data_IF_020141115382
#
_entry.id   IF_020141115382
#
_cell.length_a   1.000
_cell.length_b   1.000
_cell.length_c   1.000
_cell.angle_alpha   90.00
_cell.angle_beta   90.00
_cell.angle_gamma   90.00
#
_symmetry.space_group_name_H-M   'P 1'
#
loop_
_entity.id
_entity.type
_entity.pdbx_description
1 polymer ?
#
# COMPACT_ATOMS: atom_id res chain seq x y z
N UNK A 1 2.78 -18.90 22.05
CA UNK A 1 3.47 -19.26 20.82
C UNK A 1 2.38 -19.67 19.71
N UNK A 2 2.05 -18.37 18.98
CA UNK A 2 0.65 -18.37 17.89
C UNK A 2 1.94 -18.31 16.83
N UNK A 3 1.67 -18.84 15.44
CA UNK A 3 1.93 -18.93 14.17
C UNK A 3 1.29 -17.25 14.03
N UNK A 4 1.09 -16.97 14.09
CA UNK A 4 0.60 -14.92 13.96
C UNK A 4 1.29 -14.50 14.41
N UNK A 5 1.82 -15.16 15.41
CA UNK A 5 3.20 -13.93 16.13
C UNK A 5 4.50 -13.91 15.32
N UNK A 6 4.47 -15.28 14.82
CA UNK A 6 5.53 -15.27 13.93
C UNK A 6 5.61 -14.40 12.46
N UNK A 7 4.57 -14.61 11.74
CA UNK A 7 4.23 -14.12 10.59
C UNK A 7 4.43 -12.78 11.19
N UNK A 8 3.62 -11.71 11.55
CA UNK A 8 3.81 -10.51 12.26
C UNK A 8 4.95 -9.98 12.27
N UNK A 9 6.03 -10.23 13.23
CA UNK A 9 7.48 -10.43 13.14
C UNK A 9 7.90 -10.62 11.18
N UNK A 10 7.38 -11.28 10.70
CA UNK A 10 8.23 -11.06 9.29
C UNK A 10 7.25 -10.38 8.68
N UNK A 11 6.23 -9.85 8.48
CA UNK A 11 5.48 -9.32 8.36
C UNK A 11 6.11 -7.58 8.01
N UNK A 12 6.17 -7.57 9.77
CA UNK A 12 6.35 -6.33 9.78
C UNK A 12 7.85 -5.33 9.52
N UNK A 13 8.91 -6.58 9.21
CA UNK A 13 10.08 -6.47 8.41
C UNK A 13 10.17 -5.92 6.81
N UNK A 14 8.69 -6.46 6.22
CA UNK A 14 8.67 -6.02 4.82
C UNK A 14 7.86 -4.44 4.67
N UNK A 15 8.02 -4.11 6.15
CA UNK A 15 7.49 -2.24 6.13
C UNK A 15 8.50 -1.65 6.66
N UNK A 16 9.53 -2.09 6.81
CA UNK A 16 10.70 -1.26 7.52
C UNK A 16 10.26 -1.27 9.32
N UNK A 17 9.24 -1.92 9.75
CA UNK A 17 8.83 -1.67 11.36
C UNK A 17 9.72 -2.35 11.97
N UNK A 18 10.55 -1.82 12.97
CA UNK A 18 11.12 -2.22 14.46
C UNK A 18 9.58 -3.15 15.41
N UNK A 19 10.08 -4.21 15.04
CA UNK A 19 8.52 -5.31 16.25
C UNK A 19 9.42 -6.17 16.82
N UNK A 20 9.27 -6.17 18.59
CA UNK A 20 9.78 -7.18 19.05
C UNK A 20 9.02 -8.10 19.58
N UNK A 21 9.09 -9.45 19.59
CA UNK A 21 8.56 -10.42 20.37
C UNK A 21 8.50 -10.51 21.62
N UNK A 22 7.72 -10.09 22.75
CA UNK A 22 7.75 -10.11 24.65
C UNK A 22 7.21 -11.43 24.83
N UNK A 23 8.52 -12.10 25.31
CA UNK A 23 8.04 -13.37 25.78
C UNK A 23 7.97 -13.14 27.63
N UNK A 24 8.14 -14.17 28.60
CA UNK A 24 8.11 -14.15 29.84
C UNK A 24 9.65 -14.09 29.93
N UNK A 25 10.40 -14.35 29.23
CA UNK A 25 12.23 -13.78 29.80
C UNK A 25 12.40 -12.61 29.51
N UNK A 26 11.53 -11.57 29.06
CA UNK A 26 11.58 -10.22 28.74
C UNK A 26 11.21 -9.17 29.68
N UNK A 27 9.84 -9.67 30.36
CA UNK A 27 9.48 -8.83 31.69
C UNK A 27 10.32 -8.70 32.69
N UNK A 28 11.54 -9.95 33.03
CA UNK A 28 12.65 -9.28 34.15
C UNK A 28 13.35 -7.84 33.79
N UNK A 29 13.30 -7.38 32.14
CA UNK A 29 13.86 -6.47 32.08
C UNK A 29 13.09 -4.87 31.68
N UNK A 30 11.36 -4.87 31.40
CA UNK A 30 10.85 -4.17 31.79
C UNK A 30 10.50 -3.26 33.14
N UNK A 31 10.37 -1.97 33.28
CA UNK A 31 10.41 -1.48 34.25
C UNK A 31 9.07 -1.23 34.91
N UNK A 32 7.61 -1.73 34.54
CA UNK A 32 6.76 -2.35 34.73
C UNK A 32 6.06 -3.90 34.79
N UNK A 33 5.73 -4.35 35.60
CA UNK A 33 4.97 -5.19 35.45
C UNK A 33 3.67 -5.14 35.27
N UNK A 34 3.18 -3.69 35.19
CA UNK A 34 1.67 -3.27 34.93
C UNK A 34 1.11 -3.26 33.42
N UNK A 35 0.27 -3.75 32.52
CA UNK A 35 -0.33 -3.29 31.85
C UNK A 35 -1.06 -2.32 31.44
N UNK A 36 -1.25 -1.50 30.45
CA UNK A 36 -1.86 -0.17 30.25
C UNK A 36 -3.21 -0.56 30.50
N UNK A 37 -4.08 0.63 30.85
CA UNK A 37 -5.46 0.46 30.39
C UNK A 37 -5.72 -0.03 29.16
N UNK A 38 -5.54 0.52 27.99
CA UNK A 38 -5.86 -0.12 26.60
C UNK A 38 -5.60 -1.66 26.20
N UNK A 39 -4.85 -1.54 26.99
CA UNK A 39 -4.66 -3.63 26.94
C UNK A 39 -5.49 -4.63 27.98
N UNK A 40 -5.89 -3.64 29.59
CA UNK A 40 -6.64 -3.95 29.81
C UNK A 40 -7.99 -4.73 30.27
N UNK A 41 -8.48 -3.42 29.46
CA UNK A 41 -10.02 -2.99 29.54
C UNK A 41 -10.45 -3.97 28.32
N UNK A 42 -10.05 -4.52 27.13
CA UNK A 42 -10.14 -5.24 26.32
C UNK A 42 -10.00 -6.71 26.58
N UNK A 43 -8.98 -6.84 27.21
CA UNK A 43 -8.76 -8.15 27.71
C UNK A 43 -9.30 -8.66 29.09
N UNK A 44 -10.20 -7.75 29.89
CA UNK A 44 -11.07 -8.08 31.00
C UNK A 44 -12.58 -8.47 30.24
N UNK A 45 -12.67 -7.88 29.19
CA UNK A 45 -14.38 -8.49 28.84
C UNK A 45 -14.30 -9.88 27.80
N UNK A 46 -12.83 -9.66 27.30
CA UNK A 46 -12.86 -10.89 26.43
C UNK A 46 -12.46 -11.87 27.47
N UNK A 47 -11.85 -12.01 28.20
CA UNK A 47 -11.94 -13.34 29.03
C UNK A 47 -13.18 -13.61 29.79
N UNK A 48 -13.96 -12.26 30.06
CA UNK A 48 -15.28 -12.78 30.41
C UNK A 48 -16.57 -13.57 29.85
N UNK A 49 -15.89 -12.93 28.48
CA UNK A 49 -17.41 -13.81 27.18
C UNK A 49 -16.57 -14.82 26.76
N UNK A 50 -14.98 -14.59 26.36
CA UNK A 50 -14.24 -15.64 25.54
C UNK A 50 -13.39 -15.93 26.21
N UNK A 51 -13.67 -17.25 27.24
CA UNK A 51 -12.15 -17.57 27.99
C UNK A 51 -11.73 -18.33 26.92
N UNK A 52 -10.55 -18.45 27.19
CA UNK A 52 -9.39 -19.41 26.25
C UNK A 52 -8.87 -18.74 24.90
N UNK A 53 -9.70 -17.50 24.58
CA UNK A 53 -9.43 -17.38 23.22
C UNK A 53 -7.58 -17.13 23.14
N UNK A 54 -7.20 -17.45 22.15
CA UNK A 54 -5.92 -16.75 21.82
C UNK A 54 -5.82 -15.35 21.56
N UNK A 55 -5.03 -14.45 22.36
CA UNK A 55 -4.75 -13.22 22.06
C UNK A 55 -3.30 -12.77 22.12
N UNK A 56 -3.31 -12.11 21.00
CA UNK A 56 -1.71 -11.06 21.19
C UNK A 56 -2.37 -9.96 21.82
N UNK A 57 -1.38 -9.09 22.40
CA UNK A 57 -1.17 -8.22 22.60
C UNK A 57 -0.45 -7.56 21.78
N UNK A 58 -0.63 -6.43 20.84
CA UNK A 58 0.34 -5.39 20.18
C UNK A 58 0.50 -4.29 21.04
N UNK A 59 1.65 -4.12 21.84
CA UNK A 59 2.35 -2.49 21.91
C UNK A 59 2.72 -1.57 21.10
N UNK A 60 1.68 -0.79 20.72
CA UNK A 60 2.00 0.79 19.57
C UNK A 60 2.50 1.97 20.75
N UNK A 61 3.51 2.50 19.97
CA UNK A 61 4.52 3.99 20.93
C UNK A 61 3.86 5.14 20.11
N UNK A 62 4.33 5.83 20.20
CA UNK A 62 3.73 7.24 19.97
C UNK A 62 4.51 7.57 18.81
N UNK A 63 5.00 6.75 17.94
CA UNK A 63 5.34 7.03 16.36
C UNK A 63 4.56 7.43 15.43
N UNK A 64 5.00 7.47 14.39
CA UNK A 64 3.95 8.25 13.26
C UNK A 64 2.38 7.58 12.96
N UNK A 65 1.99 8.44 12.25
CA UNK A 65 0.54 7.89 11.71
C UNK A 65 0.70 7.01 10.36
N UNK A 66 1.84 7.58 9.64
CA UNK A 66 2.17 6.33 8.64
C UNK A 66 2.61 4.70 8.79
N UNK A 67 3.56 4.81 9.76
CA UNK A 67 4.15 3.73 10.77
C UNK A 67 2.84 2.85 11.42
N UNK A 68 2.10 3.36 12.11
CA UNK A 68 1.04 2.74 12.60
C UNK A 68 0.06 2.07 11.12
N UNK A 69 -0.07 2.89 10.10
CA UNK A 69 -0.93 2.17 9.31
C UNK A 69 0.24 1.43 8.70
N UNK A 70 1.29 1.07 8.27
CA UNK A 70 1.96 0.16 8.01
C UNK A 70 2.20 -1.15 8.99
N UNK A 71 2.00 -1.13 10.38
CA UNK A 71 1.50 -1.84 11.19
C UNK A 71 0.92 -2.79 11.07
N UNK A 72 -0.46 -1.80 10.90
CA UNK A 72 -1.73 -2.46 9.78
C UNK A 72 -2.07 -3.55 8.66
N UNK A 73 -1.23 -2.60 8.05
CA UNK A 73 -0.58 -3.98 6.54
C UNK A 73 -0.10 -5.31 7.16
N UNK A 74 1.20 -4.53 8.23
CA UNK A 74 1.97 -6.24 8.73
C UNK A 74 0.91 -6.82 9.28
N UNK A 75 0.13 -6.70 10.40
CA UNK A 75 -1.27 -7.43 10.67
C UNK A 75 -2.43 -7.93 9.35
N UNK A 76 -2.46 -7.23 8.58
CA UNK A 76 -3.46 -7.81 7.43
C UNK A 76 -2.20 -8.81 7.04
N UNK A 77 -1.52 -8.40 6.43
CA UNK A 77 -0.28 -9.87 6.14
C UNK A 77 -0.32 -11.05 6.64
N UNK A 78 -0.09 -11.30 7.59
CA UNK A 78 0.11 -12.05 8.63
C UNK A 78 -1.43 -12.68 8.95
N UNK A 79 -2.31 -12.44 8.73
CA UNK A 79 -3.57 -12.99 9.18
C UNK A 79 -3.64 -13.66 7.83
N UNK A 80 -3.40 -13.26 6.23
CA UNK A 80 -3.40 -14.13 5.06
C UNK A 80 -2.39 -15.08 5.17
N UNK A 81 -1.61 -15.48 5.93
CA UNK A 81 -0.31 -16.44 6.27
C UNK A 81 -0.82 -17.35 7.61
N UNK A 82 -1.95 -17.60 7.89
CA UNK A 82 -2.24 -18.45 9.17
C UNK A 82 -3.73 -19.50 8.81
N UNK A 83 -3.88 -20.22 9.01
CA UNK A 83 -5.45 -20.75 9.01
C UNK A 83 -6.42 -20.33 9.83
N UNK A 84 -5.99 -19.82 10.65
CA UNK A 84 -7.18 -19.07 11.76
C UNK A 84 -8.02 -17.67 11.31
N UNK A 85 -9.00 -17.39 12.20
CA UNK A 85 -9.55 -16.43 11.44
C UNK A 85 -9.09 -15.17 12.58
N UNK A 86 -8.39 -13.85 12.29
CA UNK A 86 -8.00 -13.50 12.80
C UNK A 86 -9.71 -11.83 13.34
N UNK A 87 -9.37 -11.41 14.31
CA UNK A 87 -10.10 -10.38 14.86
C UNK A 87 -9.20 -9.20 15.15
N UNK A 88 -9.32 -8.48 14.90
CA UNK A 88 -8.59 -6.95 15.09
C UNK A 88 -9.40 -6.10 16.29
N UNK A 89 -8.77 -6.17 17.57
CA UNK A 89 -9.40 -4.68 18.35
C UNK A 89 -7.95 -3.66 18.36
N UNK A 90 -8.97 -2.24 17.40
CA UNK A 90 -8.36 -1.11 17.77
C UNK A 90 -8.59 -0.28 18.77
N UNK A 91 -7.50 -0.40 20.42
CA UNK A 91 -8.63 0.08 21.62
C UNK A 91 -7.77 1.30 21.62
N UNK A 92 -8.66 2.65 21.84
CA UNK A 92 -7.99 3.88 22.15
C UNK A 92 -8.91 4.80 22.47
N UNK A 93 -8.94 6.10 23.33
CA UNK A 93 -10.66 6.90 23.56
C UNK A 93 -9.77 8.02 22.14
N UNK A 94 -10.81 8.73 22.22
CA UNK A 94 -11.18 9.86 20.95
C UNK A 94 -10.41 11.45 21.61
N UNK A 95 -11.44 12.29 21.56
CA UNK A 95 -10.96 13.07 22.03
C UNK A 95 -11.13 13.64 24.15
N UNK A 96 -9.76 13.98 24.69
CA UNK A 96 -10.08 13.86 26.17
C UNK A 96 -10.66 15.22 26.15
N UNK A 97 -10.86 16.21 25.83
CA UNK A 97 -11.37 17.56 26.13
C UNK A 97 -12.72 17.98 25.64
N UNK A 98 -13.79 17.38 25.73
CA UNK A 98 -15.26 17.25 25.70
C UNK A 98 -15.98 18.79 26.26
N UNK A 99 -15.61 18.84 27.56
CA UNK A 99 -16.20 19.81 28.94
C UNK A 99 -15.22 20.04 29.60
N UNK A 100 -15.24 21.59 30.12
CA UNK A 100 -15.13 21.92 31.07
C UNK A 100 -14.87 20.82 32.59
N UNK A 101 -13.15 20.58 32.60
CA UNK A 101 -12.67 19.67 34.01
C UNK A 101 -12.27 17.84 33.21
N UNK A 102 -12.70 18.20 31.81
CA UNK A 102 -11.89 16.35 31.00
C UNK A 102 -10.56 16.92 31.35
N UNK A 103 -10.14 15.40 31.28
CA UNK A 103 -8.71 14.94 31.97
C UNK A 103 -8.12 15.48 31.17
N UNK A 104 -7.99 16.30 30.06
CA UNK A 104 -6.40 16.42 29.13
C UNK A 104 -6.86 18.34 29.27
N UNK A 105 -8.15 18.88 30.14
CA UNK A 105 -8.48 20.36 29.96
C UNK A 105 -9.49 20.56 28.85
N UNK A 106 -10.48 21.63 28.55
CA UNK A 106 -11.38 21.73 27.74
C UNK A 106 -10.50 22.97 26.75
N UNK A 107 -11.10 22.21 25.19
CA UNK A 107 -11.42 22.69 24.32
C UNK A 107 -12.51 22.70 23.02
N UNK A 108 -12.94 23.92 23.01
CA UNK A 108 -14.45 22.95 22.13
C UNK A 108 -14.38 22.19 20.99
N UNK A 109 -12.66 22.41 20.15
CA UNK A 109 -12.65 21.77 19.04
C UNK A 109 -12.71 19.85 18.86
N UNK A 110 -12.38 19.62 20.62
CA UNK A 110 -12.62 18.34 20.47
C UNK A 110 -14.11 17.26 20.16
N UNK A 111 -15.22 18.78 20.17
CA UNK A 111 -15.89 17.65 19.61
C UNK A 111 -16.00 17.75 18.16
N UNK A 112 -15.47 18.81 17.83
CA UNK A 112 -15.27 18.42 15.94
C UNK A 112 -14.41 17.37 15.89
N UNK A 113 -13.27 17.58 16.24
CA UNK A 113 -12.28 15.42 15.72
C UNK A 113 -13.34 14.70 15.83
N UNK A 114 -14.03 14.46 17.04
CA UNK A 114 -14.70 13.14 17.48
C UNK A 114 -15.98 12.95 16.27
N UNK A 115 -16.52 14.36 16.15
CA UNK A 115 -17.09 14.11 14.90
C UNK A 115 -16.90 14.05 13.57
N UNK A 116 -15.22 14.52 13.13
CA UNK A 116 -14.76 14.11 11.84
C UNK A 116 -14.53 11.73 12.19
N UNK A 117 -14.14 12.16 13.03
CA UNK A 117 -13.37 10.38 13.29
C UNK A 117 -15.04 9.80 13.09
N UNK A 118 -16.41 10.01 13.92
CA UNK A 118 -17.32 9.43 13.82
C UNK A 118 -17.67 9.52 12.21
N UNK A 119 -17.66 10.30 11.76
CA UNK A 119 -17.65 10.68 9.96
C UNK A 119 -16.90 9.45 9.06
N UNK A 120 -15.70 9.31 9.14
CA UNK A 120 -14.70 8.35 8.90
C UNK A 120 -15.56 7.25 9.20
N UNK A 121 -15.78 6.71 10.47
CA UNK A 121 -16.58 5.52 10.57
C UNK A 121 -17.97 4.85 9.84
N UNK A 122 -18.91 6.19 10.26
CA UNK A 122 -20.36 6.43 9.32
C UNK A 122 -20.01 5.90 7.73
N UNK A 123 -19.42 6.60 7.40
CA UNK A 123 -18.82 6.25 5.64
C UNK A 123 -18.20 5.26 5.05
N UNK A 124 -16.84 4.92 5.99
CA UNK A 124 -16.11 3.96 5.32
C UNK A 124 -14.76 4.30 5.04
N UNK A 125 -14.50 5.80 5.05
CA UNK A 125 -13.59 6.52 3.96
C UNK A 125 -12.57 6.55 4.76
N UNK A 126 -11.93 5.79 5.08
CA UNK A 126 -10.47 5.78 6.28
C UNK A 126 -9.52 6.96 5.41
N UNK A 127 -9.73 6.90 4.18
CA UNK A 127 -8.39 7.70 3.14
C UNK A 127 -8.63 9.02 3.66
N UNK A 128 -9.70 9.66 4.45
CA UNK A 128 -10.11 10.99 5.10
C UNK A 128 -9.19 11.27 6.02
N UNK A 129 -8.19 9.57 7.15
CA UNK A 129 -7.48 10.20 8.15
C UNK A 129 -6.56 11.04 8.13
N UNK A 130 -5.63 10.91 6.47
CA UNK A 130 -4.63 11.17 6.50
C UNK A 130 -4.64 13.08 5.99
N UNK A 131 -6.32 13.32 5.97
CA UNK A 131 -6.39 14.69 5.56
C UNK A 131 -6.84 15.63 6.83
N UNK A 132 -6.76 14.94 8.10
CA UNK A 132 -7.45 15.88 9.25
C UNK A 132 -6.17 16.61 9.76
N UNK A 133 -6.91 18.12 10.08
CA UNK A 133 -6.09 19.21 10.55
C UNK A 133 -5.04 18.40 11.86
N UNK A 134 -3.83 18.91 11.72
CA UNK A 134 -2.91 18.39 12.64
C UNK A 134 -3.13 19.39 13.94
N UNK A 135 -3.85 21.10 14.02
CA UNK A 135 -3.98 21.47 14.86
C UNK A 135 -5.46 21.29 15.75
N UNK A 136 -6.36 20.58 14.73
CA UNK A 136 -7.10 19.53 15.36
C UNK A 136 -7.00 18.35 16.28
N UNK A 137 -6.29 17.33 15.65
CA UNK A 137 -6.12 16.45 16.36
C UNK A 137 -5.30 16.73 17.69
N UNK A 138 -4.15 18.11 17.77
CA UNK A 138 -3.20 18.55 19.00
C UNK A 138 -4.33 18.99 19.96
N UNK A 139 -5.95 19.50 19.17
CA UNK A 139 -6.79 19.83 20.50
C UNK A 139 -7.48 19.41 20.85
N UNK A 140 -7.87 18.38 20.56
CA UNK A 140 -8.40 17.03 21.20
C UNK A 140 -8.00 16.21 22.19
N UNK A 141 -6.58 16.36 22.07
CA UNK A 141 -5.90 15.71 23.01
C UNK A 141 -5.73 14.47 23.46
N UNK A 142 -6.32 13.82 22.04
CA UNK A 142 -6.79 12.30 21.96
C UNK A 142 -5.62 10.99 22.19
N UNK A 143 -5.78 9.58 22.59
CA UNK A 143 -4.76 8.85 22.50
C UNK A 143 -5.21 7.83 21.40
N UNK A 144 -6.37 7.38 20.95
CA UNK A 144 -6.81 6.38 20.07
C UNK A 144 -6.69 6.34 18.60
N UNK A 145 -6.12 7.53 17.91
CA UNK A 145 -6.10 7.83 16.74
C UNK A 145 -4.76 6.48 16.04
N UNK A 146 -3.75 6.39 16.72
CA UNK A 146 -2.83 5.80 16.29
C UNK A 146 -2.87 4.24 16.47
N UNK A 147 -3.82 4.01 16.62
CA UNK A 147 -4.56 2.72 16.91
C UNK A 147 -5.70 2.36 15.56
N UNK A 148 -6.43 3.79 15.39
CA UNK A 148 -7.31 3.72 14.35
C UNK A 148 -6.49 3.97 12.43
N UNK A 149 -5.20 4.01 12.92
CA UNK A 149 -4.44 3.77 11.74
C UNK A 149 -3.89 2.58 11.32
N UNK A 150 -3.71 2.08 12.24
CA UNK A 150 -3.17 0.67 12.78
C UNK A 150 -4.59 -0.27 11.84
N UNK A 151 -5.95 0.04 12.61
CA UNK A 151 -7.10 -1.02 12.31
C UNK A 151 -7.06 -0.32 10.83
N UNK A 152 -6.59 0.96 9.72
CA UNK A 152 -7.24 1.19 8.55
C UNK A 152 -6.50 0.50 7.86
N UNK A 153 -5.19 0.56 8.35
CA UNK A 153 -3.49 -0.29 7.62
C UNK A 153 -4.59 -2.04 7.38
N UNK A 154 -4.94 -2.35 8.30
CA UNK A 154 -5.34 -4.24 8.21
C UNK A 154 -6.36 -4.07 7.78
N UNK A 155 -7.27 -2.85 6.87
CA UNK A 155 -7.96 -3.45 5.69
C UNK A 155 -7.91 -2.76 4.48
N UNK A 156 -6.49 -2.15 4.65
CA UNK A 156 -5.62 -1.91 2.85
C UNK A 156 -6.42 -2.63 1.97
N UNK A 157 -5.95 -2.03 1.03
CA UNK A 157 -6.92 -2.71 -0.64
C UNK A 157 -8.22 -3.85 -0.58
N UNK A 158 -8.85 -3.52 0.78
CA UNK A 158 -10.54 -3.72 1.18
C UNK A 158 -11.36 -2.75 0.96
N UNK A 159 -12.58 -3.06 0.45
CA UNK A 159 -13.55 -2.56 0.48
C UNK A 159 -14.10 -2.58 2.32
N UNK A 160 -14.42 -1.50 2.92
CA UNK A 160 -14.56 -1.26 4.32
C UNK A 160 -15.71 -1.59 4.70
N UNK A 161 -16.51 -1.76 5.27
CA UNK A 161 -18.28 -1.94 5.43
C UNK A 161 -18.05 -1.91 6.77
N UNK A 162 -18.45 -0.69 7.33
CA UNK A 162 -18.64 0.01 9.18
C UNK A 162 -20.07 0.24 9.54
N UNK A 163 -20.19 0.21 11.08
CA UNK A 163 -21.04 0.22 11.82
C UNK A 163 -20.74 0.27 13.09
N UNK A 164 -21.03 1.88 13.53
CA UNK A 164 -21.25 2.90 14.56
C UNK A 164 -22.52 2.00 15.62
N UNK A 165 -21.92 1.66 16.44
CA UNK A 165 -22.67 0.81 17.44
C UNK A 165 -23.18 2.23 18.91
N UNK A 166 -22.08 2.63 19.30
CA UNK A 166 -21.95 3.63 19.91
C UNK A 166 -21.12 4.79 19.92
N UNK A 167 -21.83 6.08 20.44
CA UNK A 167 -20.87 7.11 20.94
C UNK A 167 -21.29 7.76 21.82
N UNK A 168 -20.33 8.14 23.34
CA UNK A 168 -20.78 8.27 24.29
C UNK A 168 -19.71 9.68 24.58
N UNK A 169 -20.02 11.12 25.44
CA UNK A 169 -18.84 11.66 25.99
C UNK A 169 -18.56 11.78 27.65
N UNK A 170 -18.18 10.62 27.94
CA UNK A 170 -19.26 10.60 29.74
C UNK A 170 -17.50 11.22 29.98
N UNK A 171 -17.47 11.88 31.27
CA UNK A 171 -16.07 12.52 32.13
C UNK A 171 -15.43 13.19 30.83
N UNK A 172 -15.84 13.67 30.33
CA UNK A 172 -15.00 14.74 28.82
C UNK A 172 -14.23 13.99 28.13
N UNK A 173 -14.49 12.42 28.21
CA UNK A 173 -13.80 11.70 26.81
C UNK A 173 -14.66 11.11 26.25
N UNK A 174 -14.59 10.96 24.50
CA UNK A 174 -14.90 10.59 23.45
C UNK A 174 -14.71 9.21 23.36
N UNK A 175 -15.99 8.20 23.81
CA UNK A 175 -15.71 6.60 23.52
C UNK A 175 -16.63 6.28 22.03
N UNK A 176 -16.00 5.73 21.17
CA UNK A 176 -17.11 5.41 19.93
C UNK A 176 -16.54 3.71 20.57
N UNK A 177 -17.65 3.06 19.74
CA UNK A 177 -17.83 1.63 19.54
C UNK A 177 -18.12 0.80 18.54
N UNK A 178 -17.45 0.89 17.30
CA UNK A 178 -17.71 0.53 15.99
C UNK A 178 -17.29 -1.00 15.29
N UNK A 179 -17.71 -1.38 14.51
CA UNK A 179 -17.73 -2.61 13.94
C UNK A 179 -17.04 -2.20 12.64
N UNK A 180 -15.61 -2.91 11.97
CA UNK A 180 -15.33 -2.77 10.80
C UNK A 180 -15.27 -4.58 10.22
N UNK A 181 -15.98 -4.18 9.44
CA UNK A 181 -15.41 -5.77 8.06
C UNK A 181 -14.91 -5.44 7.04
N UNK A 182 -14.41 -6.60 6.46
CA UNK A 182 -13.78 -6.78 5.11
C UNK A 182 -14.46 -7.04 4.38
N UNK A 183 -14.46 -6.14 3.30
CA UNK A 183 -15.73 -6.68 1.95
C UNK A 183 -14.50 -7.17 0.96
N UNK A 184 -15.03 -6.92 -0.35
CA UNK A 184 -14.50 -7.97 -1.27
C UNK A 184 -13.14 -7.33 -1.46
N UNK A 185 -12.11 -7.04 -2.02
CA UNK A 185 -11.00 -7.06 -2.62
C UNK A 185 -11.73 -4.96 -3.42
N UNK A 186 -10.84 -4.23 -2.90
CA UNK A 186 -11.65 -2.85 -3.51
C UNK A 186 -10.87 -2.07 -4.00
N UNK A 187 -9.88 -2.16 -4.99
CA UNK A 187 -8.88 -1.50 -6.17
C UNK A 187 -9.57 0.22 -6.03
N UNK A 188 -10.05 0.40 -4.99
CA UNK A 188 -10.46 2.01 -5.48
C UNK A 188 -9.09 2.50 -4.44
N UNK A 189 -8.57 1.62 -3.98
CA UNK A 189 -7.05 2.48 -2.89
C UNK A 189 -5.69 2.50 -3.88
N UNK A 190 -5.67 1.35 -5.09
CA UNK A 190 -4.64 1.27 -6.52
C UNK A 190 -5.32 2.63 -7.49
N UNK A 191 -4.40 3.01 -8.19
CA UNK A 191 -5.39 4.20 -9.40
C UNK A 191 -5.59 2.97 -10.08
N UNK A 192 -6.32 3.48 -11.23
CA UNK A 192 -7.24 2.93 -12.10
C UNK A 192 -6.06 2.02 -13.26
N UNK A 193 -4.73 2.37 -13.24
CA UNK A 193 -3.88 1.29 -14.06
C UNK A 193 -3.50 -0.06 -13.48
N UNK A 194 -3.15 0.69 -12.06
CA UNK A 194 -2.96 -0.52 -11.39
C UNK A 194 -3.32 -1.58 -11.18
N UNK A 195 -5.15 -0.83 -10.62
CA UNK A 195 -6.44 -1.66 -10.51
C UNK A 195 -6.35 -2.98 -11.30
N UNK A 196 -6.15 -2.36 -13.14
CA UNK A 196 -6.59 -2.95 -14.19
C UNK A 196 -5.39 -4.39 -14.52
N UNK A 197 -4.15 -3.59 -14.36
CA UNK A 197 -3.15 -4.54 -13.92
C UNK A 197 -3.33 -6.01 -13.03
N UNK A 198 -4.08 -5.79 -11.81
CA UNK A 198 -3.99 -6.74 -11.19
C UNK A 198 -5.37 -7.08 -11.35
N UNK A 199 -6.35 -7.04 -12.02
CA UNK A 199 -7.85 -7.56 -12.12
C UNK A 199 -7.56 -8.48 -13.66
N UNK A 200 -6.71 -7.80 -14.28
CA UNK A 200 -5.75 -9.19 -15.41
C UNK A 200 -4.89 -10.10 -15.13
N UNK A 201 -4.44 -9.78 -14.76
CA UNK A 201 -3.94 -11.18 -13.71
C UNK A 201 -4.36 -12.12 -13.15
N UNK A 202 -5.02 -11.56 -12.50
CA UNK A 202 -5.88 -12.25 -11.47
C UNK A 202 -7.13 -13.34 -12.28
N UNK A 203 -7.69 -12.73 -13.22
CA UNK A 203 -8.66 -13.09 -14.16
C UNK A 203 -7.97 -14.50 -14.98
N UNK A 204 -6.29 -13.78 -15.72
CA UNK A 204 -5.54 -15.39 -16.09
C UNK A 204 -5.88 -16.13 -15.12
N UNK A 205 -5.12 -16.18 -14.16
CA UNK A 205 -4.86 -17.54 -13.51
C UNK A 205 -6.35 -17.94 -12.85
N UNK A 206 -7.66 -17.47 -12.91
CA UNK A 206 -8.92 -17.90 -12.86
C UNK A 206 -9.06 -18.65 -13.41
N UNK A 207 -9.00 -18.43 -14.99
CA UNK A 207 -9.72 -18.66 -16.11
C UNK A 207 -8.48 -19.30 -17.24
N UNK A 208 -7.32 -19.12 -17.16
CA UNK A 208 -6.46 -20.09 -17.73
C UNK A 208 -6.15 -18.73 -19.23
N UNK A 209 -6.92 -17.76 -19.64
CA UNK A 209 -6.66 -16.93 -20.60
C UNK A 209 -6.85 -15.49 -20.61
N UNK A 210 -6.50 -14.25 -21.37
CA UNK A 210 -6.41 -13.12 -21.18
C UNK A 210 -8.08 -12.97 -21.12
N UNK A 211 -8.41 -11.84 -20.35
CA UNK A 211 -9.79 -11.26 -20.71
C UNK A 211 -10.54 -9.86 -21.21
N UNK A 212 -11.17 -9.22 -21.19
CA UNK A 212 -11.75 -8.16 -21.78
C UNK A 212 -11.50 -7.34 -20.84
N UNK A 213 -11.27 -5.74 -20.59
CA UNK A 213 -11.55 -4.91 -19.66
C UNK A 213 -12.79 -4.96 -19.10
N UNK A 214 -12.76 -5.00 -17.71
CA UNK A 214 -14.21 -4.85 -16.91
C UNK A 214 -15.28 -3.88 -17.41
N UNK A 215 -16.47 -3.61 -17.56
CA UNK A 215 -17.52 -2.79 -17.71
C UNK A 215 -16.95 -1.56 -16.76
N UNK A 216 -16.62 -1.37 -16.29
CA UNK A 216 -15.85 -0.20 -14.93
C UNK A 216 -14.76 0.51 -15.32
N UNK A 217 -14.26 0.02 -16.25
CA UNK A 217 -12.86 1.04 -16.51
C UNK A 217 -12.92 2.13 -17.01
N UNK A 218 -12.06 2.94 -16.68
CA UNK A 218 -12.25 4.70 -17.04
C UNK A 218 -12.48 4.54 -18.02
N UNK A 219 -13.45 5.54 -18.78
CA UNK A 219 -12.98 6.19 -20.52
C UNK A 219 -11.75 6.65 -20.84
N UNK A 220 -11.31 7.46 -20.21
CA UNK A 220 -9.64 7.99 -20.47
C UNK A 220 -8.59 6.59 -20.59
N UNK A 221 -8.89 5.26 -19.99
CA UNK A 221 -8.35 4.31 -20.09
C UNK A 221 -8.68 3.74 -21.71
N UNK A 222 -9.56 3.80 -22.31
CA UNK A 222 -10.33 3.17 -23.16
C UNK A 222 -10.54 3.88 -24.41
N UNK A 223 -10.16 5.64 -24.36
CA UNK A 223 -10.65 6.18 -25.19
C UNK A 223 -8.85 7.00 -25.57
N UNK A 224 -7.57 6.40 -24.85
CA UNK A 224 -6.46 7.11 -24.63
C UNK A 224 -5.39 5.59 -25.26
N UNK A 225 -4.34 5.65 -26.27
CA UNK A 225 -3.49 4.64 -26.55
C UNK A 225 -2.43 5.51 -25.98
N UNK A 226 -1.60 4.23 -25.32
CA UNK A 226 0.31 5.17 -24.79
C UNK A 226 0.89 3.62 -24.87
N UNK A 227 2.08 3.67 -24.66
CA UNK A 227 3.00 2.78 -24.56
C UNK A 227 2.66 2.41 -22.78
N UNK A 228 2.82 1.75 -22.25
CA UNK A 228 2.88 1.01 -20.94
C UNK A 228 3.54 0.33 -20.59
N UNK A 229 4.46 0.12 -19.47
CA UNK A 229 5.30 -0.71 -18.38
C UNK A 229 4.32 -1.39 -16.95
N UNK A 230 3.95 -2.52 -17.01
CA UNK A 230 3.93 -3.54 -15.82
C UNK A 230 5.07 -3.58 -15.41
N UNK A 231 4.86 -3.51 -14.12
CA UNK A 231 6.30 -3.89 -13.87
C UNK A 231 5.57 -5.16 -12.19
N UNK A 232 5.99 -6.19 -11.59
CA UNK A 232 5.65 -6.83 -10.33
C UNK A 232 6.98 -7.20 -9.16
N UNK A 233 6.79 -6.93 -8.03
CA UNK A 233 7.50 -6.79 -7.57
C UNK A 233 6.95 -7.62 -6.33
N UNK A 234 8.06 -8.18 -5.28
CA UNK A 234 7.47 -9.13 -4.26
C UNK A 234 8.61 -8.67 -2.83
N UNK A 235 8.36 -8.26 -1.95
CA UNK A 235 9.21 -7.71 -1.26
C UNK A 235 10.16 -6.12 -1.25
N UNK A 236 9.89 -5.53 -2.29
CA UNK A 236 10.46 -4.77 -2.97
C UNK A 236 11.46 -5.04 -4.38
N UNK A 237 11.68 -6.46 -4.11
CA UNK A 237 12.20 -6.61 -5.42
C UNK A 237 11.85 -7.03 -6.84
N UNK A 238 12.68 -6.78 -7.68
CA UNK A 238 11.44 -7.24 -8.76
C UNK A 238 11.12 -8.57 -9.29
N UNK A 239 9.93 -9.12 -9.31
CA UNK A 239 9.37 -10.14 -10.06
C UNK A 239 9.27 -10.36 -11.23
N UNK A 240 9.02 -9.43 -12.19
CA UNK A 240 8.72 -8.88 -13.40
C UNK A 240 8.48 -7.77 -14.08
N UNK A 241 8.56 -7.24 -15.01
CA UNK A 241 8.56 -5.99 -15.50
C UNK A 241 8.25 -6.44 -17.35
N UNK A 242 7.55 -6.10 -17.85
CA UNK A 242 7.15 -6.19 -19.12
C UNK A 242 5.94 -4.88 -19.63
N UNK A 243 5.98 -4.23 -21.18
CA UNK A 243 5.60 -2.95 -21.48
C UNK A 243 6.05 -2.78 -22.88
N UNK A 244 5.44 -1.62 -23.30
CA UNK A 244 5.34 -1.60 -25.07
C UNK A 244 6.00 -0.32 -24.92
N UNK A 245 6.83 0.43 -25.80
CA UNK A 245 7.06 1.80 -26.23
C UNK A 245 6.45 2.44 -26.58
N UNK A 246 5.64 1.73 -28.01
CA UNK A 246 4.07 2.38 -28.76
C UNK A 246 3.16 1.56 -28.04
N UNK A 247 1.72 2.14 -28.25
CA UNK A 247 0.67 1.21 -28.19
C UNK A 247 0.46 0.41 -29.17
N UNK A 248 0.60 -1.04 -29.08
CA UNK A 248 0.23 -2.45 -29.45
C UNK A 248 -1.22 -2.43 -30.06
N UNK A 249 -1.98 -2.45 -28.65
CA UNK A 249 -3.50 -2.74 -28.15
C UNK A 249 -4.19 -1.54 -28.42
N UNK A 250 -5.67 -1.79 -28.66
CA UNK A 250 -6.88 -0.97 -28.96
C UNK A 250 -6.72 0.66 -28.13
N UNK A 251 -6.75 0.04 -26.82
CA UNK A 251 -6.85 1.03 -26.31
C UNK A 251 -5.60 0.78 -24.94
N UNK A 252 -5.48 2.14 -24.18
CA UNK A 252 -4.24 1.90 -22.99
C UNK A 252 -4.66 0.83 -22.21
N UNK A 253 -6.23 0.66 -21.90
CA UNK A 253 -6.38 -0.43 -20.87
C UNK A 253 -6.34 -1.72 -21.05
N UNK A 254 -6.28 -2.38 -22.42
CA UNK A 254 -5.78 -3.92 -23.32
C UNK A 254 -4.27 -3.38 -23.20
N UNK A 255 -3.63 -2.60 -23.14
CA UNK A 255 -2.55 -2.17 -23.64
C UNK A 255 -1.39 -2.78 -22.00
N UNK A 256 -2.32 -1.93 -20.77
CA UNK A 256 -1.63 -2.57 -19.47
C UNK A 256 -2.24 -4.19 -18.89
N UNK A 257 -3.89 -4.24 -19.15
CA UNK A 257 -4.22 -5.45 -18.95
C UNK A 257 -2.53 -6.65 -20.04
N UNK A 258 -2.69 -6.73 -21.04
CA UNK A 258 -2.04 -7.69 -21.92
C UNK A 258 -0.24 -7.38 -20.97
N UNK A 259 0.74 -6.13 -20.80
CA UNK A 259 1.52 -6.39 -20.16
C UNK A 259 1.48 -6.59 -18.73
N UNK A 260 0.49 -6.79 -18.24
CA UNK A 260 0.58 -7.14 -16.91
C UNK A 260 0.49 -8.74 -16.82
N UNK A 261 -0.14 -9.41 -17.73
CA UNK A 261 -0.02 -10.93 -17.86
C UNK A 261 1.83 -11.46 -18.10
N UNK A 262 1.87 -10.74 -19.30
CA UNK A 262 3.52 -10.96 -20.01
C UNK A 262 4.94 -10.48 -18.46
N UNK A 263 4.45 -9.76 -17.75
CA UNK A 263 5.02 -9.47 -17.06
C UNK A 263 4.89 -10.59 -15.65
N UNK A 264 4.35 -11.98 -15.44
CA UNK A 264 4.14 -12.43 -14.71
C UNK A 264 4.42 -14.05 -15.52
N UNK A 265 4.39 -13.68 -16.82
CA UNK A 265 4.27 -15.18 -17.44
C UNK A 265 5.29 -15.25 -18.50
N UNK A 266 5.68 -14.24 -18.99
CA UNK A 266 6.52 -14.27 -20.01
C UNK A 266 8.28 -13.18 -20.18
N UNK A 267 8.23 -12.23 -18.55
CA UNK A 267 9.94 -12.22 -18.54
C UNK A 267 10.75 -13.03 -18.72
N UNK A 268 12.00 -12.95 -19.55
CA UNK A 268 12.60 -14.12 -19.73
C UNK A 268 13.68 -14.27 -18.61
N UNK A 269 13.51 -13.39 -17.76
CA UNK A 269 14.48 -13.05 -16.66
C UNK A 269 14.69 -13.39 -15.43
N UNK A 270 12.84 -14.19 -15.44
CA UNK A 270 12.41 -14.90 -14.02
C UNK A 270 10.99 -15.95 -14.78
N UNK A 271 11.37 -16.82 -14.01
CA UNK A 271 10.26 -18.03 -13.93
C UNK A 271 8.83 -17.75 -13.74
N UNK A 272 8.09 -18.23 -14.59
CA UNK A 272 6.85 -17.55 -14.67
C UNK A 272 6.09 -16.96 -13.25
N UNK A 273 5.29 -16.76 -12.81
CA UNK A 273 4.36 -15.98 -11.56
C UNK A 273 3.71 -17.57 -11.56
N UNK A 274 3.76 -17.59 -9.98
CA UNK A 274 2.66 -18.93 -9.74
C UNK A 274 1.14 -18.20 -8.57
N UNK A 275 0.04 -19.37 -9.11
CA UNK A 275 -0.86 -18.69 -8.24
C UNK A 275 -0.79 -17.96 -6.84
N UNK A 276 -0.15 -18.49 -5.59
CA UNK A 276 0.21 -18.33 -4.79
C UNK A 276 0.84 -17.19 -4.39
N UNK A 277 1.73 -17.00 -5.60
CA UNK A 277 2.08 -15.72 -5.39
C UNK A 277 1.71 -14.18 -5.55
N UNK A 278 0.45 -14.00 -6.11
CA UNK A 278 -0.67 -13.24 -7.06
C UNK A 278 -1.07 -12.37 -5.59
N UNK A 279 -1.12 -12.92 -4.43
CA UNK A 279 -1.57 -12.19 -3.06
C UNK A 279 -0.44 -11.51 -2.39
N UNK A 280 1.09 -11.64 -3.33
CA UNK A 280 2.07 -11.09 -2.33
C UNK A 280 2.81 -10.33 -3.43
N UNK A 281 2.15 -9.92 -4.97
CA UNK A 281 2.50 -9.25 -6.09
C UNK A 281 2.10 -7.91 -5.26
N UNK A 282 3.27 -6.77 -5.41
CA UNK A 282 3.35 -5.19 -5.57
C UNK A 282 3.09 -4.88 -7.20
N UNK A 283 2.49 -3.85 -7.35
CA UNK A 283 2.66 -3.68 -8.93
C UNK A 283 2.90 -2.15 -9.40
N UNK A 284 3.08 -2.11 -10.10
CA UNK A 284 3.55 -0.61 -10.36
C UNK A 284 3.44 -0.32 -12.07
N UNK A 285 2.46 0.50 -12.83
CA UNK A 285 2.80 0.99 -13.96
C UNK A 285 3.01 2.17 -14.40
N UNK A 286 3.71 1.77 -15.45
CA UNK A 286 4.36 3.84 -15.93
C UNK A 286 3.93 3.64 -17.35
N UNK A 287 2.89 4.93 -17.12
CA UNK A 287 2.13 4.92 -18.75
C UNK A 287 3.05 6.00 -19.88
N UNK A 288 3.62 5.78 -20.80
CA UNK A 288 4.86 6.74 -21.40
C UNK A 288 4.43 7.73 -22.27
N UNK A 289 4.60 8.59 -22.12
CA UNK A 289 4.37 9.78 -22.54
C UNK A 289 5.37 9.78 -24.16
N UNK A 290 4.88 10.94 -25.41
CA UNK A 290 5.51 10.31 -26.49
C UNK A 290 6.54 10.69 -26.10
N UNK A 291 7.57 10.00 -26.92
CA UNK A 291 8.87 10.13 -27.32
C UNK A 291 9.19 11.18 -28.59
N UNK A 292 10.30 11.84 -27.76
CA UNK A 292 10.93 13.15 -28.32
C UNK A 292 12.39 13.04 -28.73
N UNK A 293 12.79 13.59 -29.77
CA UNK A 293 14.12 13.15 -30.52
C UNK A 293 15.09 13.89 -29.69
N UNK A 294 16.48 13.26 -29.44
CA UNK A 294 17.48 13.77 -28.30
C UNK A 294 18.54 14.67 -29.72
N UNK A 295 18.81 15.95 -29.01
CA UNK A 295 19.66 16.65 -30.10
C UNK A 295 21.15 17.01 -29.01
N UNK A 296 20.92 17.08 -27.89
CA UNK A 296 22.00 17.09 -27.32
C UNK A 296 22.19 16.39 -25.95
N UNK A 297 22.97 16.09 -25.45
CA UNK A 297 23.07 15.48 -24.11
C UNK A 297 22.02 16.07 -22.68
N UNK A 298 22.66 17.55 -23.06
CA UNK A 298 22.00 18.81 -22.51
C UNK A 298 20.16 18.58 -21.82
N UNK A 299 19.81 17.96 -22.88
CA UNK A 299 18.20 17.36 -22.81
C UNK A 299 17.73 16.62 -22.14
N UNK A 300 19.15 15.66 -21.61
CA UNK A 300 18.80 14.53 -20.67
C UNK A 300 18.77 14.61 -19.42
N UNK A 301 17.99 14.00 -18.74
CA UNK A 301 18.43 13.96 -16.74
C UNK A 301 17.47 12.34 -16.55
N UNK A 302 18.58 11.63 -16.02
CA UNK A 302 18.28 10.11 -15.79
C UNK A 302 16.89 10.21 -14.45
N UNK A 303 16.63 11.13 -13.71
CA UNK A 303 15.72 11.71 -12.58
C UNK A 303 14.21 11.56 -13.19
N UNK A 304 14.47 12.60 -14.61
CA UNK A 304 13.45 12.72 -15.08
C UNK A 304 12.66 12.06 -16.21
N UNK A 305 13.49 11.79 -17.39
CA UNK A 305 13.27 11.10 -18.29
C UNK A 305 13.59 9.84 -18.52
N UNK A 306 13.29 8.74 -18.90
CA UNK A 306 13.73 7.49 -19.52
C UNK A 306 14.33 8.01 -21.10
N UNK A 307 15.01 7.24 -21.47
CA UNK A 307 15.63 7.14 -22.82
C UNK A 307 15.47 5.51 -23.43
N UNK A 308 15.37 6.26 -25.16
CA UNK A 308 15.05 4.85 -26.29
C UNK A 308 16.56 5.40 -27.00
N UNK A 309 17.34 3.87 -27.13
CA UNK A 309 18.40 4.05 -28.09
C UNK A 309 17.71 3.48 -29.49
N UNK A 310 18.57 3.73 -30.75
CA UNK A 310 17.91 2.98 -31.88
C UNK A 310 19.09 2.65 -32.32
N UNK A 311 19.34 1.66 -33.10
CA UNK A 311 20.22 1.28 -33.89
C UNK A 311 19.90 0.13 -35.52
N UNK A 312 19.53 1.11 -36.43
CA UNK A 312 18.59 0.11 -36.92
C UNK A 312 17.23 -0.66 -36.40
N UNK A 313 17.33 -1.99 -36.64
CA UNK A 313 16.22 -3.02 -35.47
C UNK A 313 16.56 -2.86 -34.29
N UNK A 314 17.86 -2.95 -33.69
CA UNK A 314 17.86 -2.77 -32.84
C UNK A 314 17.28 -1.49 -31.26
N UNK A 315 16.63 -2.18 -31.05
CA UNK A 315 16.28 -0.67 -29.59
C UNK A 315 15.53 -1.03 -27.82
N UNK A 316 16.82 -0.44 -27.50
CA UNK A 316 16.85 -0.35 -26.07
C UNK A 316 16.27 0.88 -25.17
N UNK A 317 15.38 0.56 -24.37
CA UNK A 317 14.72 1.36 -23.45
C UNK A 317 15.17 1.24 -22.02
N UNK A 318 15.46 2.47 -21.02
CA UNK A 318 15.53 2.35 -19.39
C UNK A 318 14.59 3.57 -19.24
N UNK A 319 13.31 2.92 -18.36
CA UNK A 319 12.89 3.94 -17.84
C UNK A 319 13.73 5.37 -16.76
N UNK A 320 12.66 6.47 -16.56
CA UNK A 320 13.31 7.12 -15.72
C UNK A 320 13.44 6.51 -14.32
N UNK A 321 14.37 7.41 -13.39
CA UNK A 321 14.44 7.34 -12.09
C UNK A 321 14.86 6.27 -11.63
N UNK A 322 15.96 5.21 -11.92
CA UNK A 322 16.36 3.82 -11.92
C UNK A 322 17.23 3.79 -10.70
N UNK A 323 17.32 3.56 -9.76
CA UNK A 323 18.54 2.95 -8.56
C UNK A 323 19.59 2.84 -9.06
N UNK A 324 20.36 4.16 -8.69
CA UNK A 324 22.14 3.79 -9.02
C UNK A 324 22.23 4.30 -10.85
N UNK A 325 21.26 4.90 -11.01
CA UNK A 325 21.33 5.63 -12.77
C UNK A 325 21.56 6.83 -12.88
N UNK A 326 22.72 7.74 -12.40
CA UNK A 326 22.34 8.79 -11.56
C UNK A 326 23.35 9.82 -12.99
N UNK A 327 23.84 9.26 -13.79
CA UNK A 327 24.72 9.99 -15.16
C UNK A 327 24.07 9.20 -16.50
N UNK A 328 23.80 10.53 -16.95
CA UNK A 328 23.24 10.48 -18.76
C UNK A 328 24.13 8.90 -19.46
N UNK A 329 25.63 9.38 -19.42
CA UNK A 329 26.23 7.93 -20.04
C UNK A 329 25.81 6.56 -19.62
N UNK A 330 26.19 6.65 -17.86
CA UNK A 330 25.05 5.68 -17.37
C UNK A 330 24.24 5.00 -18.19
N UNK A 331 22.89 5.71 -18.05
CA UNK A 331 22.02 5.54 -18.19
C UNK A 331 21.98 4.87 -19.64
N UNK A 332 22.45 5.48 -20.98
CA UNK A 332 22.77 5.15 -22.73
C UNK A 332 23.57 4.09 -22.44
N UNK A 333 24.47 3.78 -21.64
CA UNK A 333 24.99 2.62 -22.14
C UNK A 333 24.49 1.22 -21.51
N UNK A 334 23.31 1.47 -20.58
CA UNK A 334 22.70 0.16 -19.60
C UNK A 334 21.50 0.07 -21.17
N UNK A 335 20.93 0.92 -21.43
CA UNK A 335 19.98 1.37 -22.73
C UNK A 335 20.40 0.67 -23.84
N UNK A 336 21.63 0.87 -24.03
CA UNK A 336 22.70 0.00 -25.28
C UNK A 336 22.95 -1.39 -25.31
N UNK A 337 23.21 -1.89 -24.03
CA UNK A 337 23.42 -3.24 -23.78
C UNK A 337 22.43 -3.73 -23.55
N UNK A 338 20.88 -3.41 -23.08
CA UNK A 338 19.74 -4.03 -23.51
C UNK A 338 19.48 -4.59 -24.90
N UNK A 339 19.63 -3.44 -25.49
CA UNK A 339 19.71 -3.30 -26.79
C UNK A 339 20.70 -4.39 -27.69
N UNK A 340 21.44 -5.25 -27.21
CA UNK A 340 22.71 -5.55 -27.46
C UNK A 340 23.26 -4.35 -29.03
N UNK A 341 23.28 -3.45 -28.61
CA UNK A 341 24.23 -2.24 -29.50
C UNK A 341 25.54 -2.23 -28.48
N UNK A 342 26.59 -1.73 -29.04
CA UNK A 342 28.13 -1.91 -28.96
C UNK A 342 28.33 -0.52 -28.21
N UNK A 343 29.06 -0.46 -27.57
CA UNK A 343 29.49 1.30 -26.87
C UNK A 343 29.99 2.50 -27.53
N UNK A 344 30.27 1.90 -28.46
CA UNK A 344 30.64 3.00 -29.69
C UNK A 344 30.14 3.14 -30.69
N UNK A 345 29.16 2.12 -30.97
CA UNK A 345 27.89 2.28 -31.87
C UNK A 345 26.93 4.09 -31.89
N UNK A 346 27.08 3.99 -33.20
CA UNK A 346 25.94 5.32 -33.29
C UNK A 346 24.84 5.02 -32.88
N UNK A 347 23.87 6.05 -32.35
CA UNK A 347 22.58 5.70 -31.73
C UNK A 347 21.74 6.82 -32.35
N UNK A 348 20.36 6.92 -33.02
CA UNK A 348 19.16 7.55 -32.52
C UNK A 348 18.70 7.85 -31.01
N UNK A 349 18.68 8.40 -30.44
CA UNK A 349 18.03 9.78 -29.04
C UNK A 349 16.71 9.67 -29.01
N UNK A 350 15.77 9.41 -28.31
CA UNK A 350 15.12 9.76 -28.25
C UNK A 350 14.58 9.61 -26.44
N UNK A 351 14.15 10.94 -25.69
CA UNK A 351 13.57 10.76 -24.15
C UNK A 351 12.44 10.91 -23.84
N UNK A 352 11.76 10.17 -22.96
CA UNK A 352 10.37 10.49 -23.04
C UNK A 352 10.01 10.37 -21.43
N UNK A 353 8.73 10.86 -20.94
CA UNK A 353 8.26 10.91 -19.43
C UNK A 353 7.74 9.63 -19.44
N UNK A 354 7.49 9.73 -17.84
CA UNK A 354 6.42 8.37 -17.51
C UNK A 354 5.26 8.93 -16.11
N UNK A 355 3.88 8.57 -16.28
CA UNK A 355 3.69 9.19 -14.92
C UNK A 355 3.31 7.47 -14.51
N UNK A 356 3.97 7.43 -13.90
CA UNK A 356 3.72 6.39 -12.46
C UNK A 356 3.01 6.10 -11.53
N UNK A 357 2.50 4.85 -11.71
CA UNK A 357 0.90 4.27 -10.55
C UNK A 357 2.04 3.82 -10.01
N UNK A 358 1.40 3.35 -8.47
CA UNK A 358 1.89 1.84 -7.59
C UNK A 358 0.52 1.61 -6.92
#
# INVERSE_FOLDING_TARGET
DLAFVEELVIAANDFDLSVTKVGHGYLDLMVSDELDHGVLVPLYYLNTTMPGLPIVSISIDYGGFDEHYALGMAIQRASNFVPERVALIASGDLSHRLIPGAPAGYDPRGVDFDAKIKEIFDTGYFNELPKLDPSLIEAAGECGLRSIYALAGAFNGLEIKTKVLSYEGPFGVGYMVAEVYPGEPSPERASDPVRLAMYSLQQYFKLGHPVDPPANTPDELLNTRAGAFVCLKVDGDLRGCVGTIQPTQGNLAEEIMANAVQAATADPRFYPVIANEVARLQFSVDILEEPEPVHSESQLDPKVYGIIVKSGYRTGLLLPDIEGVDSVDRQIGIAKQKAGIGPSENVELYRFRVTRYE
#
